data_IF_800759804833
#
_entry.id   IF_800759804833
#
_cell.length_a   1.000
_cell.length_b   1.000
_cell.length_c   1.000
_cell.angle_alpha   90.00
_cell.angle_beta   90.00
_cell.angle_gamma   90.00
#
_symmetry.space_group_name_H-M   'P 1'
#
loop_
_entity.id
_entity.type
_entity.pdbx_description
1 polymer ?
#
# COMPACT_ATOMS: atom_id res chain seq x y z
N UNK A 1 -17.77 -18.67 -12.39
CA UNK A 1 -17.17 -17.76 -11.65
C UNK A 1 -18.42 -17.22 -11.67
N UNK A 2 -19.11 -16.39 -10.25
CA UNK A 2 -20.29 -15.25 -10.48
C UNK A 2 -19.44 -13.97 -9.87
N UNK A 3 -19.52 -13.06 -11.06
CA UNK A 3 -18.95 -11.78 -11.08
C UNK A 3 -19.77 -11.25 -10.09
N UNK A 4 -18.86 -10.70 -8.67
CA UNK A 4 -19.81 -10.04 -7.59
C UNK A 4 -20.32 -8.89 -7.63
N UNK A 5 -19.60 -8.08 -9.03
CA UNK A 5 -19.21 -6.40 -9.73
C UNK A 5 -20.58 -5.93 -10.07
N UNK A 6 -21.00 -7.29 -10.68
CA UNK A 6 -22.25 -6.65 -11.76
C UNK A 6 -23.36 -6.39 -11.24
N UNK A 7 -23.95 -5.54 -9.82
CA UNK A 7 -24.88 -4.84 -9.04
C UNK A 7 -24.79 -3.61 -9.02
N UNK A 8 -25.60 -2.96 -9.37
CA UNK A 8 -25.41 -1.35 -8.97
C UNK A 8 -25.36 -1.18 -7.37
N UNK A 9 -24.70 -0.26 -6.93
CA UNK A 9 -24.41 -0.27 -5.48
C UNK A 9 -25.73 0.38 -4.81
N UNK A 10 -26.25 -0.04 -3.58
CA UNK A 10 -27.34 0.81 -3.04
C UNK A 10 -27.06 1.56 -2.58
N UNK A 11 -28.09 3.14 -2.53
CA UNK A 11 -28.03 4.17 -2.41
C UNK A 11 -27.37 5.03 -1.38
N UNK A 12 -27.03 4.29 -0.39
CA UNK A 12 -26.40 5.06 1.10
C UNK A 12 -25.26 4.77 0.75
N UNK A 13 -24.58 3.77 0.06
CA UNK A 13 -23.38 3.15 -0.37
C UNK A 13 -22.87 4.36 -1.28
N UNK A 14 -23.56 5.15 -2.13
CA UNK A 14 -23.69 6.34 -2.99
C UNK A 14 -23.46 7.39 -2.07
N UNK A 15 -23.49 7.75 -1.18
CA UNK A 15 -23.41 9.00 -0.21
C UNK A 15 -21.87 8.81 0.45
N UNK A 16 -21.43 7.45 0.81
CA UNK A 16 -19.98 6.79 1.21
C UNK A 16 -19.01 7.52 -0.14
N UNK A 17 -19.59 6.64 -0.87
CA UNK A 17 -18.65 6.85 -2.58
C UNK A 17 -19.09 8.56 -2.63
N UNK A 18 -20.07 9.40 -2.17
CA UNK A 18 -20.08 10.60 -2.54
C UNK A 18 -19.05 11.71 -1.73
N UNK A 19 -18.49 11.26 -0.82
CA UNK A 19 -17.46 12.02 0.20
C UNK A 19 -15.73 11.02 0.09
N UNK A 20 -15.98 9.82 -0.66
CA UNK A 20 -14.65 9.40 -1.27
C UNK A 20 -14.41 9.74 -2.44
N UNK A 21 -13.63 10.85 -3.07
CA UNK A 21 -12.90 11.22 -4.06
C UNK A 21 -12.01 10.10 -4.32
N UNK A 22 -12.10 8.91 -2.92
CA UNK A 22 -10.92 7.98 -3.75
C UNK A 22 -10.83 6.41 -4.64
N UNK A 23 -12.43 6.53 -4.40
CA UNK A 23 -12.58 5.41 -5.20
C UNK A 23 -12.94 5.13 -6.64
N UNK A 24 -13.29 6.68 -6.50
CA UNK A 24 -13.47 6.77 -8.26
C UNK A 24 -12.89 6.75 -9.79
N UNK A 25 -11.35 7.29 -9.04
CA UNK A 25 -10.59 8.08 -10.28
C UNK A 25 -9.50 6.80 -10.45
N UNK A 26 -9.16 5.84 -9.87
CA UNK A 26 -7.73 5.45 -9.89
C UNK A 26 -7.80 3.97 -11.00
N UNK A 27 -8.69 3.01 -11.46
CA UNK A 27 -8.21 1.76 -11.64
C UNK A 27 -8.88 1.53 -12.76
N UNK A 28 -8.52 2.18 -14.39
CA UNK A 28 -8.27 0.94 -15.17
C UNK A 28 -7.66 -0.33 -15.22
N UNK A 29 -7.72 -0.85 -14.25
CA UNK A 29 -7.34 -1.74 -13.95
C UNK A 29 -6.93 -3.38 -15.02
N UNK A 30 -7.82 -2.80 -16.57
CA UNK A 30 -7.39 -3.67 -17.56
C UNK A 30 -6.32 -2.95 -18.91
N UNK A 31 -5.90 -1.61 -18.49
CA UNK A 31 -4.99 -1.30 -19.39
C UNK A 31 -3.12 -1.22 -19.24
N UNK A 32 -3.51 -2.07 -17.52
CA UNK A 32 -2.21 -1.90 -16.62
C UNK A 32 -1.91 -3.59 -16.73
N UNK A 33 -2.23 -4.78 -17.46
CA UNK A 33 -1.80 -5.55 -17.34
C UNK A 33 -0.17 -6.44 -18.06
N UNK A 34 0.79 -6.16 -17.84
CA UNK A 34 1.92 -7.03 -17.90
C UNK A 34 1.20 -8.22 -18.12
N UNK A 35 1.44 -9.14 -19.32
CA UNK A 35 0.81 -10.40 -19.69
C UNK A 35 0.94 -11.10 -18.31
N UNK A 36 2.60 -11.37 -18.30
CA UNK A 36 3.31 -11.50 -17.04
C UNK A 36 4.03 -10.77 -16.50
N UNK A 37 3.84 -11.06 -15.00
CA UNK A 37 4.70 -10.51 -13.90
C UNK A 37 6.62 -10.57 -14.47
N UNK A 38 6.58 -11.91 -14.77
CA UNK A 38 8.22 -12.23 -15.60
C UNK A 38 8.82 -11.36 -16.17
N UNK A 39 8.12 -10.57 -17.12
CA UNK A 39 8.71 -9.51 -17.98
C UNK A 39 9.09 -8.38 -17.17
N UNK A 40 8.57 -7.92 -15.85
CA UNK A 40 9.62 -6.76 -14.97
C UNK A 40 10.81 -7.56 -14.40
N UNK A 41 11.24 -8.72 -14.53
CA UNK A 41 12.53 -9.40 -14.42
C UNK A 41 13.19 -9.70 -15.64
N UNK A 42 12.18 -9.88 -16.77
CA UNK A 42 13.32 -10.33 -17.85
C UNK A 42 13.32 -9.42 -18.55
N UNK A 43 12.37 -8.49 -19.18
CA UNK A 43 12.37 -7.60 -19.71
C UNK A 43 11.89 -6.03 -19.79
N UNK A 44 13.17 -5.75 -18.96
CA UNK A 44 12.90 -4.67 -18.21
C UNK A 44 12.94 -3.36 -19.08
N UNK A 45 13.99 -3.48 -20.27
CA UNK A 45 13.93 -2.21 -21.06
C UNK A 45 12.96 -2.43 -22.44
N UNK A 46 12.42 -2.99 -22.21
CA UNK A 46 10.73 -3.08 -23.47
C UNK A 46 10.06 -2.17 -22.87
N UNK A 47 9.62 -0.99 -24.09
CA UNK A 47 8.94 0.37 -24.16
C UNK A 47 7.96 0.01 -23.36
N UNK A 48 7.09 -1.39 -23.00
CA UNK A 48 5.70 -1.74 -22.67
C UNK A 48 6.42 -1.74 -20.90
N UNK A 49 7.20 -1.93 -20.32
CA UNK A 49 8.02 -1.95 -19.10
C UNK A 49 8.31 -0.69 -18.48
N UNK A 50 8.72 -0.01 -19.44
CA UNK A 50 9.04 1.24 -19.33
C UNK A 50 7.81 2.06 -19.14
N UNK A 51 6.77 2.14 -20.28
CA UNK A 51 5.30 3.01 -19.75
C UNK A 51 4.63 2.83 -18.68
N UNK A 52 4.65 1.07 -18.36
CA UNK A 52 4.17 0.69 -17.46
C UNK A 52 4.35 1.57 -15.95
N UNK A 53 5.85 1.54 -15.72
CA UNK A 53 6.54 2.45 -14.94
C UNK A 53 6.45 3.58 -14.71
N UNK A 54 6.08 4.53 -16.34
CA UNK A 54 5.77 5.76 -15.96
C UNK A 54 4.63 5.90 -14.93
N UNK A 55 3.52 5.03 -15.81
CA UNK A 55 1.82 5.14 -15.33
C UNK A 55 1.92 4.89 -14.12
N UNK A 56 2.53 3.94 -13.39
CA UNK A 56 2.15 3.65 -12.06
C UNK A 56 3.08 4.64 -11.02
N UNK A 57 4.01 5.10 -12.02
CA UNK A 57 5.05 6.33 -10.99
C UNK A 57 3.86 7.44 -10.85
N UNK A 58 3.14 7.68 -11.43
CA UNK A 58 2.66 8.91 -11.24
C UNK A 58 1.59 9.15 -10.94
N UNK A 59 0.76 7.35 -10.85
CA UNK A 59 -0.24 7.31 -9.95
C UNK A 59 0.07 7.55 -8.50
N UNK A 60 0.94 6.64 -8.01
CA UNK A 60 1.66 6.57 -6.74
C UNK A 60 1.99 8.31 -6.55
N UNK A 61 2.20 9.01 -7.07
CA UNK A 61 3.18 10.48 -6.85
C UNK A 61 1.07 11.23 -6.31
N UNK A 62 0.47 11.06 -7.13
CA UNK A 62 -0.51 11.69 -7.46
C UNK A 62 -1.38 11.16 -5.80
N UNK A 63 -1.33 10.01 -5.35
CA UNK A 63 -2.38 9.58 -4.73
C UNK A 63 -1.17 10.18 -3.06
N UNK A 64 0.05 9.88 -3.49
CA UNK A 64 0.84 10.47 -2.22
C UNK A 64 0.95 12.22 -1.84
N UNK A 65 0.15 13.08 -3.14
CA UNK A 65 -0.56 14.22 -2.67
C UNK A 65 -1.60 14.18 -2.65
N UNK A 66 -2.64 13.80 -2.78
CA UNK A 66 -4.00 13.68 -2.16
C UNK A 66 -3.91 13.44 -0.78
N UNK A 67 -3.19 12.22 -0.33
CA UNK A 67 -3.05 12.01 0.85
C UNK A 67 -2.62 12.92 1.61
N UNK A 68 -1.41 13.62 1.41
CA UNK A 68 -0.73 15.08 1.89
C UNK A 68 -1.91 16.22 2.06
N UNK A 69 -2.31 16.73 1.29
CA UNK A 69 -3.70 17.56 1.38
C UNK A 69 -4.60 17.37 2.26
N UNK A 70 -5.09 15.97 2.35
CA UNK A 70 -5.63 15.59 3.58
C UNK A 70 -5.07 15.36 4.83
N UNK A 71 -3.82 15.91 4.93
CA UNK A 71 -2.82 16.10 6.36
C UNK A 71 -2.82 14.20 6.74
N UNK A 72 -3.08 13.68 6.25
CA UNK A 72 -2.39 11.91 6.13
C UNK A 72 -1.11 11.83 5.85
N UNK A 73 -0.75 10.76 6.28
CA UNK A 73 0.96 10.27 5.94
C UNK A 73 0.54 9.32 4.57
N UNK A 74 1.77 9.24 3.86
CA UNK A 74 1.61 8.08 2.32
C UNK A 74 3.03 7.29 2.60
N UNK A 75 2.64 5.89 2.16
CA UNK A 75 3.93 5.19 1.80
C UNK A 75 3.11 4.29 0.80
N UNK A 76 4.26 3.49 0.63
CA UNK A 76 4.52 1.75 -0.60
C UNK A 76 4.73 0.83 0.45
N UNK A 77 4.39 -0.06 0.48
CA UNK A 77 4.43 -1.78 0.65
C UNK A 77 4.37 -2.94 -0.47
N UNK A 78 5.31 -2.71 -0.59
CA UNK A 78 5.74 -3.87 -1.87
C UNK A 78 6.19 -5.24 -1.23
N UNK A 79 4.85 -6.50 -2.03
CA UNK A 79 4.86 -7.53 -1.80
C UNK A 79 5.49 -8.36 -2.64
N UNK A 80 6.21 -9.59 -2.14
CA UNK A 80 7.07 -9.82 -3.20
C UNK A 80 6.24 -11.21 -3.46
N UNK A 81 6.60 -11.76 -4.82
CA UNK A 81 6.19 -13.12 -5.71
C UNK A 81 7.29 -14.78 -4.26
N UNK A 82 6.40 -15.57 -5.03
CA UNK A 82 7.14 -16.59 -4.07
C UNK A 82 8.49 -16.48 -4.42
N UNK A 83 8.54 -17.12 -5.91
CA UNK A 83 10.09 -16.72 -6.24
C UNK A 83 10.82 -16.26 -6.00
N UNK A 84 10.57 -15.18 -5.26
CA UNK A 84 11.55 -14.33 -4.93
C UNK A 84 12.54 -14.38 -3.05
N UNK A 85 11.63 -15.85 -2.62
CA UNK A 85 11.99 -16.27 -1.59
C UNK A 85 12.88 -17.76 -1.56
N UNK A 86 13.09 -18.01 -2.56
CA UNK A 86 13.65 -19.05 -3.05
C UNK A 86 15.67 -19.03 -2.80
N UNK A 87 16.15 -20.10 -2.73
CA UNK A 87 16.98 -20.25 -2.48
C UNK A 87 18.34 -19.16 -3.62
N UNK A 88 17.78 -19.55 -4.74
CA UNK A 88 18.08 -18.35 -6.00
C UNK A 88 17.54 -17.81 -6.32
N UNK A 89 17.15 -16.09 -5.81
CA UNK A 89 16.00 -15.64 -6.30
C UNK A 89 16.39 -14.76 -7.81
N UNK A 90 15.38 -14.36 -8.20
CA UNK A 90 16.01 -13.67 -9.55
C UNK A 90 16.02 -12.14 -8.90
N UNK A 91 17.26 -11.50 -9.27
CA UNK A 91 17.58 -9.72 -9.22
C UNK A 91 16.16 -9.10 -9.02
N UNK A 92 16.03 -8.60 -7.74
CA UNK A 92 14.95 -7.66 -7.12
C UNK A 92 15.11 -6.56 -7.60
N UNK A 93 14.76 -6.03 -9.01
CA UNK A 93 15.02 -5.04 -9.47
C UNK A 93 13.85 -3.84 -9.89
N UNK A 94 12.40 -4.50 -9.72
CA UNK A 94 11.45 -3.53 -9.79
C UNK A 94 11.72 -3.05 -8.04
N UNK A 95 11.80 -4.06 -6.97
CA UNK A 95 12.03 -3.96 -5.46
C UNK A 95 12.64 -2.28 -5.50
N UNK A 96 14.08 -2.49 -6.40
CA UNK A 96 15.09 -1.56 -5.99
C UNK A 96 14.78 -0.09 -7.00
N UNK A 97 14.09 -0.47 -7.98
CA UNK A 97 13.30 0.60 -8.46
C UNK A 97 12.20 1.52 -8.19
N UNK A 98 11.63 0.76 -6.92
CA UNK A 98 10.81 1.77 -6.01
C UNK A 98 11.31 1.66 -4.81
N UNK A 99 12.18 1.54 -4.24
CA UNK A 99 12.99 1.65 -3.75
C UNK A 99 13.61 3.05 -3.86
N UNK A 100 14.23 3.04 -4.68
CA UNK A 100 14.84 4.76 -5.46
C UNK A 100 13.72 5.85 -5.56
N UNK A 101 12.61 5.09 -6.24
CA UNK A 101 11.96 6.19 -6.73
C UNK A 101 10.93 6.84 -5.38
N UNK A 102 10.93 6.24 -3.94
CA UNK A 102 10.40 6.55 -2.79
C UNK A 102 11.44 7.04 -2.19
N UNK A 103 13.06 7.16 -2.35
CA UNK A 103 13.28 7.67 -1.77
C UNK A 103 13.74 9.02 -1.84
N UNK A 104 13.91 9.14 -3.78
CA UNK A 104 13.68 10.36 -4.69
C UNK A 104 12.35 11.36 -3.80
N UNK A 105 11.02 10.96 -3.53
CA UNK A 105 10.07 11.36 -3.21
C UNK A 105 9.53 11.48 -1.75
N UNK A 106 10.68 10.92 -1.19
CA UNK A 106 10.12 11.19 0.39
C UNK A 106 9.07 10.58 0.64
N UNK A 107 8.55 9.32 -0.18
CA UNK A 107 7.49 8.04 0.43
C UNK A 107 8.61 7.21 0.92
N UNK A 108 7.46 6.98 2.05
CA UNK A 108 7.67 5.94 3.22
C UNK A 108 7.67 4.44 2.39
N UNK A 109 8.93 3.55 2.05
CA UNK A 109 8.67 2.57 1.45
C UNK A 109 9.20 1.03 2.33
N UNK A 110 8.55 0.30 2.17
CA UNK A 110 8.54 -1.11 2.89
C UNK A 110 8.92 -2.51 1.57
N UNK A 111 9.75 -3.23 2.32
CA UNK A 111 10.34 -4.18 1.12
C UNK A 111 9.47 -5.69 1.98
N UNK A 112 8.12 -6.15 1.62
CA UNK A 112 7.24 -7.16 2.51
C UNK A 112 8.54 -8.28 1.72
N UNK A 113 9.70 -8.61 1.08
CA UNK A 113 10.94 -10.04 1.19
C UNK A 113 11.42 -10.12 2.56
N UNK A 114 11.73 -8.99 2.92
CA UNK A 114 12.46 -8.97 4.43
C UNK A 114 11.47 -9.73 5.52
N UNK A 115 10.05 -9.38 5.20
CA UNK A 115 9.31 -10.33 6.13
C UNK A 115 8.93 -11.85 6.46
N UNK A 116 9.37 -12.33 4.78
CA UNK A 116 9.20 -13.27 4.69
C UNK A 116 10.37 -14.55 4.42
N UNK A 117 11.66 -13.71 5.34
CA UNK A 117 12.79 -14.17 4.58
C UNK A 117 12.77 -15.81 5.70
N UNK A 118 12.62 -15.89 6.47
CA UNK A 118 12.42 -16.91 7.49
C UNK A 118 11.61 -18.18 7.07
N UNK A 119 10.62 -17.43 6.38
CA UNK A 119 9.33 -18.58 5.99
C UNK A 119 10.05 -19.52 4.80
N UNK A 120 10.64 -18.68 3.80
CA UNK A 120 10.48 -18.90 2.44
C UNK A 120 9.68 -18.87 1.66
N UNK A 121 9.33 -20.16 1.07
CA UNK A 121 7.94 -20.59 0.32
C UNK A 121 6.41 -20.96 1.18
N UNK A 122 7.16 -21.08 2.44
CA UNK A 122 6.18 -21.57 3.22
C UNK A 122 4.80 -20.27 3.96
N UNK A 123 5.84 -18.92 3.43
CA UNK A 123 4.43 -17.98 3.31
C UNK A 123 4.21 -17.99 2.63
N UNK A 124 3.66 -18.32 1.70
CA UNK A 124 2.76 -18.21 0.36
C UNK A 124 1.71 -19.51 0.25
N UNK A 125 0.79 -19.45 -0.59
CA UNK A 125 -0.37 -20.69 -0.83
C UNK A 125 0.17 -20.58 -2.14
N UNK A 126 0.39 -19.74 -3.09
CA UNK A 126 0.58 -19.73 -4.57
C UNK A 126 1.87 -19.02 -4.72
N UNK A 127 1.73 -18.40 -6.22
CA UNK A 127 2.70 -18.19 -6.48
C UNK A 127 3.06 -16.41 -6.29
N UNK A 128 1.75 -15.78 -5.80
CA UNK A 128 2.09 -14.77 -5.29
C UNK A 128 1.03 -13.91 -4.12
N UNK A 129 0.43 -14.95 -3.83
CA UNK A 129 -0.43 -14.84 -2.52
C UNK A 129 -0.12 -15.51 -0.95
N UNK A 130 0.21 -14.75 -0.11
CA UNK A 130 0.50 -15.15 0.94
C UNK A 130 -0.22 -16.13 1.61
N UNK A 131 0.41 -17.00 2.21
CA UNK A 131 -0.42 -18.08 3.40
C UNK A 131 -0.87 -17.06 4.99
N UNK A 132 -1.30 -17.68 5.26
CA UNK A 132 -1.98 -16.83 6.94
C UNK A 132 -0.39 -17.06 7.87
N UNK A 133 0.67 -17.01 7.52
CA UNK A 133 1.50 -17.21 8.32
C UNK A 133 2.31 -16.24 7.44
N UNK A 134 2.28 -16.02 6.40
CA UNK A 134 3.17 -15.13 5.33
C UNK A 134 2.51 -13.83 6.14
N UNK A 135 1.10 -13.88 5.52
CA UNK A 135 0.67 -12.49 5.78
C UNK A 135 0.46 -12.24 7.40
N UNK A 136 0.62 -12.62 8.48
CA UNK A 136 1.23 -12.70 9.99
C UNK A 136 2.03 -11.88 10.05
N UNK A 137 3.24 -12.13 9.22
CA UNK A 137 4.62 -12.36 9.45
C UNK A 137 4.88 -10.79 8.76
N UNK A 138 4.08 -10.29 7.90
CA UNK A 138 4.08 -8.82 7.39
C UNK A 138 3.48 -8.25 8.33
N UNK A 139 2.23 -7.90 8.65
CA UNK A 139 1.56 -7.61 9.06
C UNK A 139 2.09 -7.24 10.54
N UNK A 140 3.27 -7.99 11.30
CA UNK A 140 3.86 -7.80 12.61
C UNK A 140 4.79 -6.93 11.86
N UNK A 141 5.51 -6.74 10.81
CA UNK A 141 6.68 -6.03 10.37
C UNK A 141 5.91 -4.61 10.28
N UNK A 142 4.53 -4.25 9.55
CA UNK A 142 3.63 -2.96 9.65
C UNK A 142 3.19 -2.66 10.89
N UNK A 143 2.87 -3.48 11.78
CA UNK A 143 2.61 -2.80 13.18
C UNK A 143 3.85 -2.45 14.21
N UNK A 144 5.13 -3.12 13.81
CA UNK A 144 6.25 -2.50 14.21
C UNK A 144 7.54 -1.43 13.91
N UNK A 145 6.64 -1.21 12.52
CA UNK A 145 7.58 -0.13 11.55
C UNK A 145 6.74 1.36 11.86
N UNK A 146 5.81 1.73 12.88
CA UNK A 146 5.44 3.03 13.57
C UNK A 146 4.70 3.65 12.83
N UNK A 147 4.32 3.47 11.12
CA UNK A 147 3.91 3.81 9.81
C UNK A 147 2.38 3.94 10.14
N UNK A 148 1.63 3.06 10.91
CA UNK A 148 0.82 3.33 11.35
C UNK A 148 0.50 3.43 12.93
N UNK A 149 0.32 5.44 12.81
CA UNK A 149 0.22 5.77 14.39
C UNK A 149 -0.82 5.52 14.50
N UNK A 150 -1.35 4.88 15.45
CA UNK A 150 -2.94 4.61 15.99
C UNK A 150 -3.01 6.30 16.44
N UNK A 151 -4.37 6.78 16.01
CA UNK A 151 -4.72 8.10 15.95
C UNK A 151 -4.78 8.28 17.18
N UNK A 152 -3.72 9.19 17.67
CA UNK A 152 -3.79 9.57 19.32
C UNK A 152 -5.28 10.50 19.72
N UNK A 153 -5.28 9.32 20.73
CA UNK A 153 -6.56 9.30 21.58
C UNK A 153 -6.62 10.99 22.18
N UNK A 154 -7.36 11.63 21.17
CA UNK A 154 -7.61 13.14 21.49
C UNK A 154 -8.78 13.44 22.08
N UNK A 155 -7.74 14.22 23.42
CA UNK A 155 -7.88 15.39 23.97
C UNK A 155 -8.94 14.72 25.56
N UNK A 156 -8.28 14.29 26.34
CA UNK A 156 -8.80 15.03 27.72
C UNK A 156 -8.15 16.47 27.41
N UNK A 157 -9.79 17.38 26.92
CA UNK A 157 -9.58 18.91 27.46
C UNK A 157 -10.30 18.77 29.02
N UNK A 158 -9.16 18.80 29.57
CA UNK A 158 -9.39 19.45 31.06
C UNK A 158 -9.85 20.74 31.21
N UNK A 159 -11.04 21.19 30.89
CA UNK A 159 -11.68 22.60 30.98
C UNK A 159 -11.02 23.31 31.94
N UNK A 160 -10.07 24.54 32.39
CA UNK A 160 -9.96 25.23 33.56
C UNK A 160 -11.07 25.86 34.02
N UNK A 161 -12.60 25.34 34.63
CA UNK A 161 -13.41 25.82 34.81
C UNK A 161 -12.64 26.92 36.13
N UNK A 162 -11.99 27.92 36.07
CA UNK A 162 -11.80 28.96 37.11
C UNK A 162 -13.04 29.45 37.58
N UNK A 163 -13.45 28.86 39.06
CA UNK A 163 -14.15 29.57 39.79
C UNK A 163 -13.71 30.39 40.76
N UNK A 164 -13.75 31.50 40.63
CA UNK A 164 -13.22 32.50 41.23
C UNK A 164 -14.46 32.86 42.64
N UNK A 165 -13.51 32.83 43.45
CA UNK A 165 -13.75 33.30 44.72
C UNK A 165 -15.42 34.04 45.38
N UNK A 166 -15.88 33.52 46.31
CA UNK A 166 -17.10 34.12 47.17
C UNK A 166 -16.68 33.94 48.32
N UNK A 167 -16.11 34.16 49.57
CA UNK A 167 -16.45 34.51 51.26
C UNK A 167 -17.09 35.65 51.40
N UNK A 168 -17.65 35.71 51.94
CA UNK A 168 -17.60 36.58 53.51
C UNK A 168 -17.85 35.53 54.76
#
# INVERSE_FOLDING_TARGET
MQNNLAGPPPRFLGTLYRYSSFARFLLPGHQREIHQVEELFTAQDSDRVQEAWELISDEIETIAQLVAADGGQFGLFLFPFQRQVLADPPPAIPQEKFRLFCQQRKIQYWDGQKSLADLGVYGFIDYDHLSARGGLAVARQIAQSKWITNPTTTSESTEAHSSRSASP
#
